data_IF_711430648584
#
_entry.id   IF_711430648584
#
_cell.length_a   1.000
_cell.length_b   1.000
_cell.length_c   1.000
_cell.angle_alpha   90.00
_cell.angle_beta   90.00
_cell.angle_gamma   90.00
#
_symmetry.space_group_name_H-M   'P 1'
#
loop_
_entity.id
_entity.type
_entity.pdbx_description
1 polymer ?
#
# COMPACT_ATOMS: atom_id res chain seq x y z
N UNK A 1 -51.30 -46.73 -1.40
CA UNK A 1 -51.86 -45.22 -0.92
C UNK A 1 -51.17 -45.47 0.81
N UNK A 2 -50.31 -44.25 0.90
CA UNK A 2 -49.89 -44.14 2.35
C UNK A 2 -48.82 -44.56 2.85
N UNK A 3 -48.07 -43.68 3.60
CA UNK A 3 -47.46 -42.65 3.81
C UNK A 3 -46.89 -42.75 4.54
N UNK A 4 -44.89 -42.36 3.78
CA UNK A 4 -43.62 -42.77 4.72
C UNK A 4 -43.12 -40.88 4.42
N UNK A 5 -43.92 -39.98 4.04
CA UNK A 5 -43.59 -38.67 4.53
C UNK A 5 -43.14 -38.45 5.73
N UNK A 6 -42.56 -37.50 6.03
CA UNK A 6 -42.36 -36.48 7.55
C UNK A 6 -41.89 -37.42 8.47
N UNK A 7 -40.59 -37.35 8.39
CA UNK A 7 -39.48 -37.40 9.75
C UNK A 7 -38.02 -37.35 9.28
N UNK A 8 -37.70 -36.45 8.11
CA UNK A 8 -36.19 -36.19 7.94
C UNK A 8 -36.29 -34.08 7.72
N UNK A 9 -37.71 -33.83 8.20
CA UNK A 9 -38.13 -31.83 7.98
C UNK A 9 -37.84 -31.20 9.27
N UNK A 10 -36.62 -31.71 10.20
CA UNK A 10 -36.30 -31.48 11.53
C UNK A 10 -34.90 -31.54 11.10
N UNK A 11 -34.59 -31.45 10.66
CA UNK A 11 -32.85 -30.50 10.48
C UNK A 11 -32.86 -29.05 10.64
N UNK A 12 -33.25 -28.34 11.61
CA UNK A 12 -33.75 -26.87 11.98
C UNK A 12 -31.98 -26.17 11.39
N UNK A 13 -32.45 -25.76 10.29
CA UNK A 13 -31.77 -24.21 10.40
C UNK A 13 -30.68 -24.13 11.57
N UNK A 14 -29.50 -24.32 11.36
CA UNK A 14 -28.37 -24.01 12.17
C UNK A 14 -27.36 -23.23 11.02
N UNK A 15 -27.57 -22.00 11.26
CA UNK A 15 -26.85 -20.94 10.16
C UNK A 15 -25.37 -21.40 9.51
N UNK A 16 -24.82 -20.75 8.57
CA UNK A 16 -23.72 -21.01 8.26
C UNK A 16 -23.03 -19.98 9.48
N UNK A 17 -22.25 -20.03 10.30
CA UNK A 17 -20.96 -18.98 10.70
C UNK A 17 -20.60 -19.32 10.15
N UNK A 18 -20.45 -18.09 9.05
CA UNK A 18 -19.16 -17.80 8.66
C UNK A 18 -18.44 -16.91 9.40
N UNK A 19 -17.71 -17.30 10.19
CA UNK A 19 -16.70 -16.92 11.25
C UNK A 19 -15.78 -16.10 10.48
N UNK A 20 -16.35 -15.01 10.29
CA UNK A 20 -15.40 -13.76 9.51
C UNK A 20 -14.28 -13.78 10.76
N UNK A 21 -12.82 -14.40 10.31
CA UNK A 21 -11.80 -14.35 10.37
C UNK A 21 -11.37 -13.11 10.03
N UNK A 22 -11.58 -12.16 11.79
CA UNK A 22 -11.26 -11.38 11.37
C UNK A 22 -9.80 -11.17 10.38
N UNK A 23 -9.98 -10.38 9.19
CA UNK A 23 -8.56 -9.41 8.03
C UNK A 23 -8.14 -9.03 9.53
N UNK A 24 -7.17 -9.35 10.09
CA UNK A 24 -6.19 -8.45 10.81
C UNK A 24 -6.05 -7.43 9.70
N UNK A 25 -6.01 -6.08 10.05
CA UNK A 25 -5.30 -5.19 9.14
C UNK A 25 -4.40 -5.31 8.86
N UNK A 26 -4.08 -6.02 7.87
CA UNK A 26 -2.88 -5.77 6.97
C UNK A 26 -2.09 -4.53 6.80
N UNK A 27 -1.12 -4.27 7.67
CA UNK A 27 -0.33 -3.18 7.82
C UNK A 27 -0.26 -2.65 6.25
N UNK A 28 -1.06 -1.80 6.09
CA UNK A 28 -1.08 -0.96 4.86
C UNK A 28 0.74 -0.51 4.56
N UNK A 29 1.74 -0.91 3.30
CA UNK A 29 2.53 -0.47 2.82
C UNK A 29 2.30 0.18 1.72
N UNK A 30 3.00 1.15 2.09
CA UNK A 30 3.03 2.32 1.33
C UNK A 30 4.81 2.75 0.40
N UNK A 31 4.98 3.22 -0.79
CA UNK A 31 5.89 3.41 -0.91
C UNK A 31 6.34 4.29 -0.02
N UNK A 32 8.22 4.50 0.32
CA UNK A 32 8.70 5.15 0.64
C UNK A 32 9.14 6.20 -0.13
N UNK A 33 8.23 7.33 -0.19
CA UNK A 33 8.69 8.45 -1.43
C UNK A 33 9.77 9.02 -1.02
N UNK A 34 10.48 9.35 0.30
CA UNK A 34 10.98 10.01 0.60
C UNK A 34 13.00 9.30 0.10
N UNK A 35 12.95 7.66 0.22
CA UNK A 35 13.68 7.02 -0.45
C UNK A 35 13.79 6.75 -1.30
N UNK A 36 12.76 6.72 -2.30
CA UNK A 36 12.69 6.67 -3.77
C UNK A 36 13.24 7.87 -4.34
N UNK A 37 13.27 9.27 -4.04
CA UNK A 37 13.60 10.31 -4.29
C UNK A 37 15.32 10.69 -4.11
N UNK A 38 15.79 10.28 -2.61
CA UNK A 38 17.15 10.35 -2.37
C UNK A 38 17.84 9.29 -3.11
N UNK A 39 17.06 8.22 -3.59
CA UNK A 39 18.29 6.76 -4.46
C UNK A 39 18.40 7.26 -6.09
N UNK A 40 16.98 8.41 -6.43
CA UNK A 40 17.18 9.04 -7.56
C UNK A 40 18.08 9.76 -7.82
N UNK A 41 18.44 10.86 -6.78
CA UNK A 41 18.87 12.17 -6.40
C UNK A 41 20.56 11.36 -5.68
N UNK A 42 20.96 10.13 -6.33
CA UNK A 42 22.04 9.58 -5.60
C UNK A 42 23.34 10.22 -6.64
N UNK A 43 24.92 10.10 -6.73
CA UNK A 43 26.13 10.37 -7.38
C UNK A 43 25.67 11.72 -8.49
N UNK A 44 25.39 12.98 -7.60
CA UNK A 44 25.53 14.08 -7.81
C UNK A 44 23.97 14.37 -8.90
N UNK A 45 23.24 13.72 -9.15
CA UNK A 45 21.59 13.77 -9.68
C UNK A 45 21.04 14.85 -9.06
N UNK A 46 20.06 15.81 -9.17
CA UNK A 46 19.82 16.52 -8.28
C UNK A 46 17.97 16.50 -8.34
N UNK A 47 17.34 17.17 -7.74
CA UNK A 47 15.89 17.26 -7.68
C UNK A 47 15.66 18.10 -8.62
N UNK A 48 16.55 19.15 -9.33
CA UNK A 48 16.31 20.47 -9.87
C UNK A 48 16.76 19.33 -11.29
N UNK A 49 17.09 18.67 -11.54
CA UNK A 49 17.25 17.75 -12.78
C UNK A 49 16.01 16.74 -13.08
N UNK A 50 15.69 15.95 -12.18
CA UNK A 50 14.39 15.49 -12.14
C UNK A 50 13.35 16.11 -12.63
N UNK A 51 13.11 17.44 -11.71
CA UNK A 51 12.04 18.14 -12.28
C UNK A 51 11.87 18.77 -13.60
N UNK A 52 13.29 18.80 -14.41
CA UNK A 52 13.21 19.05 -15.85
C UNK A 52 12.68 18.07 -16.41
N UNK A 53 13.63 16.39 -16.07
CA UNK A 53 13.26 15.58 -17.14
C UNK A 53 11.86 15.34 -16.77
N UNK A 54 11.22 15.26 -15.47
CA UNK A 54 9.60 14.70 -15.37
C UNK A 54 8.87 15.91 -15.67
N UNK A 55 8.80 16.58 -15.67
CA UNK A 55 8.15 18.49 -15.63
C UNK A 55 7.01 18.21 -14.32
N UNK A 56 7.54 17.39 -13.51
CA UNK A 56 7.05 17.43 -11.70
C UNK A 56 8.00 19.10 -11.35
N UNK A 57 6.87 19.49 -10.94
CA UNK A 57 7.34 20.87 -10.23
C UNK A 57 7.92 20.42 -8.98
N UNK A 58 9.54 20.99 -8.51
CA UNK A 58 10.17 20.98 -7.35
C UNK A 58 9.49 21.05 -6.26
N UNK A 59 8.54 21.66 -5.77
CA UNK A 59 7.63 22.14 -4.86
C UNK A 59 7.05 20.58 -4.78
N UNK A 60 6.05 19.95 -5.20
CA UNK A 60 6.13 19.01 -5.35
C UNK A 60 6.87 17.75 -5.13
N UNK A 61 8.02 17.85 -5.98
CA UNK A 61 9.07 16.43 -5.50
C UNK A 61 9.45 16.49 -3.76
N UNK A 62 9.46 18.05 -3.31
CA UNK A 62 9.98 18.13 -1.97
C UNK A 62 8.16 18.10 -0.91
N UNK A 63 7.09 18.02 -1.55
CA UNK A 63 6.12 17.78 -0.69
C UNK A 63 6.25 15.97 -0.75
N UNK A 64 5.97 15.32 -2.06
CA UNK A 64 6.55 13.75 -1.86
C UNK A 64 7.99 13.37 -0.81
N UNK A 65 8.40 14.15 -0.93
CA UNK A 65 10.23 13.39 0.11
C UNK A 65 9.96 13.15 1.18
N UNK A 66 8.38 14.42 1.73
CA UNK A 66 8.58 15.17 2.92
C UNK A 66 6.98 13.90 3.38
N UNK A 67 6.38 12.85 2.58
CA UNK A 67 5.47 12.02 2.83
C UNK A 67 4.14 12.60 1.70
N UNK A 68 3.87 13.26 1.54
CA UNK A 68 2.86 13.50 0.88
C UNK A 68 2.61 12.16 -0.41
N UNK A 69 1.66 11.82 -0.69
CA UNK A 69 1.34 10.92 -1.67
C UNK A 69 0.92 11.52 -3.42
N UNK A 70 1.99 10.83 -4.18
CA UNK A 70 1.90 11.37 -5.56
C UNK A 70 0.96 10.96 -6.04
N UNK A 71 0.08 11.60 -7.22
CA UNK A 71 -1.38 10.90 -7.46
C UNK A 71 -0.43 9.77 -8.42
N UNK A 72 -1.61 8.87 -8.94
CA UNK A 72 -0.98 7.41 -9.55
C UNK A 72 0.10 7.82 -10.59
N UNK A 73 -0.27 8.24 -11.64
CA UNK A 73 -0.13 8.79 -12.75
C UNK A 73 1.71 9.12 -12.43
N UNK A 74 1.65 10.54 -11.57
CA UNK A 74 3.15 10.57 -11.12
C UNK A 74 4.02 10.02 -10.57
N UNK A 75 3.41 9.13 -9.64
CA UNK A 75 3.94 7.89 -8.81
C UNK A 75 4.76 7.22 -9.61
N UNK A 76 4.25 6.64 -10.74
CA UNK A 76 4.36 5.89 -11.44
C UNK A 76 5.45 6.47 -12.87
N UNK A 77 5.15 7.50 -13.35
CA UNK A 77 6.97 8.48 -13.74
C UNK A 77 7.86 7.97 -12.57
N UNK A 78 7.52 8.65 -11.21
CA UNK A 78 9.00 8.66 -10.28
C UNK A 78 8.97 7.67 -10.31
N UNK A 79 8.58 6.33 -9.99
CA UNK A 79 9.14 4.68 -10.31
C UNK A 79 9.90 4.65 -10.95
N UNK A 80 9.05 4.79 -12.53
CA UNK A 80 10.18 4.78 -13.87
C UNK A 80 11.28 5.12 -13.72
N UNK A 81 11.85 6.42 -13.47
CA UNK A 81 12.97 6.81 -13.04
C UNK A 81 13.93 5.97 -12.05
N UNK A 82 13.50 6.25 -10.86
CA UNK A 82 14.18 5.23 -10.12
C UNK A 82 14.57 3.82 -10.33
N UNK A 83 13.55 3.20 -11.07
CA UNK A 83 13.76 1.82 -11.98
C UNK A 83 15.22 2.25 -12.77
N UNK A 84 14.96 2.84 -13.56
CA UNK A 84 16.44 3.47 -13.97
C UNK A 84 17.93 3.67 -13.63
N UNK A 85 17.62 4.67 -12.38
CA UNK A 85 18.77 4.76 -11.69
C UNK A 85 19.17 3.82 -10.82
N UNK A 86 18.23 2.90 -10.41
CA UNK A 86 18.86 1.73 -9.34
C UNK A 86 19.20 0.38 -10.09
N UNK A 87 18.30 0.31 -11.37
CA UNK A 87 18.22 -0.93 -12.50
C UNK A 87 17.37 -2.18 -11.73
N UNK A 88 16.35 -1.82 -10.50
CA UNK A 88 15.38 -2.64 -9.84
C UNK A 88 13.95 -2.47 -10.71
N UNK A 89 12.67 -3.25 -10.24
CA UNK A 89 11.87 -2.78 -10.86
C UNK A 89 10.79 -2.20 -9.88
N UNK A 90 10.21 -1.15 -10.42
CA UNK A 90 9.46 -0.10 -10.28
C UNK A 90 8.58 -1.14 -8.72
N UNK A 91 7.92 -2.37 -8.77
CA UNK A 91 7.52 -2.93 -7.85
C UNK A 91 8.26 -3.61 -6.19
N UNK A 92 9.62 -3.45 -6.64
CA UNK A 92 10.96 -3.48 -5.49
C UNK A 92 11.40 -2.15 -4.61
N UNK A 93 10.39 -1.14 -5.06
CA UNK A 93 10.47 0.64 -4.39
C UNK A 93 10.39 0.48 -3.07
N UNK A 94 11.30 1.09 -2.74
CA UNK A 94 11.32 1.25 -1.07
C UNK A 94 10.04 1.12 -0.34
N UNK A 95 9.76 0.22 0.46
CA UNK A 95 8.18 0.60 1.05
C UNK A 95 8.20 0.67 2.82
N UNK A 96 7.64 1.79 2.91
CA UNK A 96 7.24 1.42 4.71
C UNK A 96 6.45 1.37 5.06
N UNK A 97 6.36 0.51 5.77
CA UNK A 97 5.37 0.25 7.01
C UNK A 97 4.86 0.58 8.05
N UNK A 98 3.52 1.11 7.32
CA UNK A 98 2.78 2.38 8.68
C UNK A 98 2.23 0.90 9.61
N UNK A 99 2.83 0.98 10.64
CA UNK A 99 1.77 0.22 11.63
C UNK A 99 0.45 1.09 11.83
N UNK A 100 -0.55 0.60 12.17
CA UNK A 100 -2.02 1.53 12.84
C UNK A 100 -1.20 1.90 13.98
N UNK A 101 -1.52 2.89 14.53
CA UNK A 101 -1.45 3.90 15.30
C UNK A 101 -1.90 3.24 17.09
N UNK A 102 -2.63 2.68 16.28
CA UNK A 102 -3.92 2.48 17.88
C UNK A 102 -3.61 0.48 18.23
N UNK A 103 -2.37 0.72 18.85
CA UNK A 103 -1.87 -0.07 20.36
C UNK A 103 -0.98 0.79 21.38
N UNK A 104 -1.96 1.93 22.09
CA UNK A 104 -1.79 1.96 23.71
C UNK A 104 -2.77 1.50 24.55
N UNK A 105 -1.70 0.31 25.21
CA UNK A 105 -1.53 -0.34 26.10
C UNK A 105 -1.74 0.34 27.31
N UNK A 106 -2.79 1.07 27.52
CA UNK A 106 -2.74 2.06 28.97
C UNK A 106 -3.07 0.53 30.13
N UNK A 107 -1.48 -0.21 30.31
CA UNK A 107 -1.26 -0.34 31.81
C UNK A 107 -1.91 0.38 32.87
N UNK A 108 -2.90 0.37 33.59
CA UNK A 108 -3.17 0.79 34.70
C UNK A 108 -2.36 -0.05 36.25
#
# INVERSE_FOLDING_TARGET
>A
MSDHSTEEFERTLTSPQLHMKQLAPTPATKVDWFRVLTDICRDGYSLYELARDTTIPRSSLNAYKNGAEPAHAIGMCILAHWSIKTGKPGHDAPITRRMPSHIVRHST
#
